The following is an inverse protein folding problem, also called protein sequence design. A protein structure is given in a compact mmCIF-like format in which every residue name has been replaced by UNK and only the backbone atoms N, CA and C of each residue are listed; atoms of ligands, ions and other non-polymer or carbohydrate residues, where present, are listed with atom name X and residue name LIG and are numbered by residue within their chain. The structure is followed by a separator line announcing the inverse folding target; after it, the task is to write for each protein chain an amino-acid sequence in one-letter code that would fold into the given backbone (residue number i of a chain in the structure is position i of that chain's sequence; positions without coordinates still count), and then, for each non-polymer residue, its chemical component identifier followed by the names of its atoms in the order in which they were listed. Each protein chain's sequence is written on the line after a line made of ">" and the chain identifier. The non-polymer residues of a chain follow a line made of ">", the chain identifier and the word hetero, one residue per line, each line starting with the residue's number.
data_IF_415799104587
#
_entry.id   IF_415799104587
#
_cell.length_a   1.000
_cell.length_b   1.000
_cell.length_c   1.000
_cell.angle_alpha   90.00
_cell.angle_beta   90.00
_cell.angle_gamma   90.00
#
_symmetry.space_group_name_H-M   'P 1'
#
loop_
_entity.id
_entity.type
_entity.pdbx_description
1 polymer ?
#
# COMPACT_ATOMS: atom_id res chain seq x y z
N UNK A 1 4.76 -1.84 -24.93
CA UNK A 1 4.19 -2.81 -23.44
C UNK A 1 3.96 -2.14 -22.67
N UNK A 2 3.60 -1.93 -21.58
CA UNK A 2 3.39 -1.60 -20.18
C UNK A 2 2.63 -2.55 -19.06
N UNK A 3 3.08 -2.44 -18.37
CA UNK A 3 2.61 -3.35 -16.88
C UNK A 3 1.77 -2.21 -15.88
N UNK A 4 0.48 -2.22 -15.47
CA UNK A 4 0.14 -1.72 -14.39
C UNK A 4 -0.45 -2.63 -13.35
N UNK A 5 0.29 -1.99 -12.04
CA UNK A 5 -0.29 -2.78 -10.83
C UNK A 5 -1.26 -2.47 -10.54
N UNK A 6 -2.21 -3.40 -10.57
CA UNK A 6 -3.64 -3.11 -10.57
C UNK A 6 -4.33 -3.81 -8.77
N UNK A 7 -4.79 -2.67 -8.02
CA UNK A 7 -5.21 -2.90 -6.43
C UNK A 7 -6.38 -3.28 -6.25
N UNK A 8 -6.97 -3.27 -7.77
CA UNK A 8 -8.72 -3.31 -7.42
C UNK A 8 -9.27 -1.75 -7.03
N UNK A 9 -8.76 -0.91 -6.64
CA UNK A 9 -8.79 0.72 -6.32
C UNK A 9 -9.29 1.37 -7.13
N UNK A 10 -9.65 2.64 -7.50
CA UNK A 10 -10.42 3.27 -8.02
C UNK A 10 -8.65 3.94 -9.21
N UNK A 11 -7.50 4.41 -7.76
CA UNK A 11 -6.65 4.89 -8.56
C UNK A 11 -5.73 4.41 -10.07
N UNK A 12 -5.54 2.72 -9.64
CA UNK A 12 -5.05 2.18 -10.35
C UNK A 12 -6.02 1.50 -11.75
N UNK A 13 -7.03 1.47 -11.20
CA UNK A 13 -7.96 1.23 -12.48
C UNK A 13 -8.18 2.24 -13.71
N UNK A 14 -7.80 3.81 -13.17
CA UNK A 14 -7.83 4.67 -14.01
C UNK A 14 -6.53 4.68 -14.16
N UNK A 15 -5.48 4.29 -13.71
CA UNK A 15 -3.89 4.50 -14.68
C UNK A 15 -4.16 3.34 -15.70
N UNK A 16 -4.97 2.83 -15.60
CA UNK A 16 -4.87 0.93 -16.92
C UNK A 16 -5.81 1.40 -17.53
N UNK A 17 -6.80 2.47 -17.53
CA UNK A 17 -7.84 3.19 -18.29
C UNK A 17 -7.25 4.34 -19.12
N UNK A 18 -6.21 4.96 -18.29
CA UNK A 18 -5.57 6.10 -18.99
C UNK A 18 -4.44 5.72 -20.30
N UNK A 19 -3.51 4.35 -19.69
CA UNK A 19 -2.23 3.78 -20.82
C UNK A 19 -3.30 3.61 -21.63
N UNK A 20 -3.96 2.58 -21.41
CA UNK A 20 -5.32 1.94 -22.48
C UNK A 20 -5.47 3.05 -24.05
N UNK A 21 -5.97 4.39 -23.42
CA UNK A 21 -6.44 5.36 -24.26
C UNK A 21 -4.81 5.76 -24.44
N UNK A 22 -4.64 5.81 -24.24
CA UNK A 22 -2.94 6.50 -25.35
C UNK A 22 -1.73 5.39 -25.70
N UNK A 23 -3.00 4.18 -25.93
CA UNK A 23 -2.60 3.03 -26.76
C UNK A 23 -1.28 2.53 -26.83
N UNK A 24 -1.14 2.00 -25.80
CA UNK A 24 -0.42 0.87 -25.18
C UNK A 24 -1.08 -0.12 -24.44
N UNK A 25 -0.10 -1.36 -25.24
CA UNK A 25 -0.27 -2.54 -24.94
C UNK A 25 -0.48 -2.98 -23.59
N UNK A 26 -1.58 -2.90 -22.80
CA UNK A 26 -1.99 -2.76 -21.10
C UNK A 26 -1.85 -4.17 -20.63
N UNK A 27 -0.84 -4.66 -19.44
CA UNK A 27 -1.04 -6.07 -19.01
C UNK A 27 -1.48 -5.20 -17.47
N UNK A 28 -2.13 -5.39 -17.45
CA UNK A 28 -2.80 -5.38 -15.69
C UNK A 28 -2.54 -6.64 -14.72
N UNK A 29 -1.65 -6.25 -13.51
CA UNK A 29 -0.85 -7.32 -12.51
C UNK A 29 -1.62 -6.95 -11.12
N UNK A 30 -2.62 -8.23 -10.38
CA UNK A 30 -2.83 -7.53 -8.76
C UNK A 30 -2.27 -9.03 -8.33
N UNK A 31 -1.41 -8.51 -6.98
CA UNK A 31 -1.03 -9.34 -6.11
C UNK A 31 -2.14 -10.02 -5.17
N UNK A 32 -1.55 -10.78 -4.97
CA UNK A 32 -2.61 -11.18 -4.11
C UNK A 32 -1.69 -11.58 -2.48
N UNK A 33 -2.22 -10.70 -1.80
CA UNK A 33 -1.03 -10.32 -0.59
C UNK A 33 -1.51 -11.54 0.72
N UNK A 34 -2.33 -11.46 1.36
CA UNK A 34 -2.78 -12.58 2.27
C UNK A 34 -4.09 -12.85 1.87
N UNK A 35 -4.55 -14.02 2.63
CA UNK A 35 -5.70 -14.25 2.97
C UNK A 35 -6.16 -14.45 4.24
N UNK A 36 -7.30 -13.32 4.07
CA UNK A 36 -7.98 -13.40 5.50
C UNK A 36 -9.28 -14.41 5.94
N UNK A 37 -8.85 -15.31 5.21
CA UNK A 37 -9.73 -16.61 5.93
C UNK A 37 -11.00 -16.80 5.55
N UNK A 38 -11.60 -16.03 5.38
CA UNK A 38 -13.30 -15.15 5.05
C UNK A 38 -13.30 -15.51 3.36
N UNK A 39 -14.67 -16.13 3.69
CA UNK A 39 -15.33 -15.92 2.02
C UNK A 39 -16.06 -15.00 1.79
N UNK A 40 -15.54 -14.14 0.84
CA UNK A 40 -16.21 -12.65 0.40
C UNK A 40 -17.02 -12.20 1.51
N UNK A 41 -16.73 -11.94 2.36
CA UNK A 41 -17.64 -11.13 3.06
C UNK A 41 -16.24 -9.20 3.75
N UNK A 42 -17.55 -8.46 2.63
CA UNK A 42 -17.22 -7.13 2.79
C UNK A 42 -16.21 -6.52 3.69
N UNK A 43 -14.53 -6.47 3.69
CA UNK A 43 -13.54 -5.87 3.92
C UNK A 43 -13.18 -4.85 3.06
N UNK A 44 -13.07 -3.83 3.61
CA UNK A 44 -12.92 -2.53 2.93
C UNK A 44 -11.29 -2.51 3.08
N UNK A 45 -10.63 -4.26 2.46
CA UNK A 45 -8.99 -3.90 2.77
C UNK A 45 -8.42 -3.95 1.50
N UNK A 46 -7.49 -3.64 0.81
CA UNK A 46 -6.78 -3.91 -0.69
C UNK A 46 -6.44 -5.37 -0.69
N UNK A 47 -6.36 -5.64 -2.03
CA UNK A 47 -6.18 -6.71 -1.60
C UNK A 47 -7.13 -8.53 -1.46
N UNK A 48 -8.23 -7.82 -1.12
CA UNK A 48 -9.17 -8.73 -0.68
C UNK A 48 -9.79 -9.57 -1.82
N UNK A 49 -10.37 -10.69 -1.98
CA UNK A 49 -11.23 -11.39 -2.81
C UNK A 49 -12.09 -10.47 -3.66
N UNK A 50 -12.86 -9.32 -3.28
CA UNK A 50 -13.54 -8.20 -3.76
C UNK A 50 -12.49 -7.40 -4.55
N UNK A 51 -11.77 -6.86 -3.97
CA UNK A 51 -10.54 -6.06 -4.65
C UNK A 51 -9.66 -6.85 -5.89
N UNK A 52 -10.07 -8.23 -6.00
CA UNK A 52 -9.47 -8.95 -7.23
C UNK A 52 -10.66 -9.20 -8.35
N UNK A 53 -11.51 -9.54 -7.57
CA UNK A 53 -12.78 -9.23 -8.78
C UNK A 53 -13.49 -8.21 -9.16
N UNK A 54 -12.78 -6.60 -8.95
CA UNK A 54 -13.16 -5.81 -9.43
C UNK A 54 -11.78 -4.87 -10.36
N UNK A 55 -10.89 -5.34 -9.99
CA UNK A 55 -9.41 -5.11 -11.09
C UNK A 55 -9.47 -5.96 -12.26
N UNK A 56 -10.23 -7.66 -11.81
CA UNK A 56 -10.71 -8.21 -12.95
C UNK A 56 -11.64 -7.82 -14.08
N UNK A 57 -12.92 -7.42 -13.22
CA UNK A 57 -14.10 -6.18 -13.90
C UNK A 57 -13.26 -5.06 -15.01
N UNK A 58 -12.53 -4.31 -14.28
CA UNK A 58 -12.12 -3.36 -15.19
C UNK A 58 -11.34 -3.44 -16.06
N UNK A 59 -10.51 -4.66 -15.75
CA UNK A 59 -9.44 -5.33 -16.81
C UNK A 59 -10.31 -5.41 -18.09
N UNK A 60 -11.50 -6.42 -17.74
CA UNK A 60 -12.74 -6.87 -18.72
C UNK A 60 -13.26 -5.94 -19.67
N UNK A 61 -13.57 -4.83 -19.11
CA UNK A 61 -14.19 -3.82 -19.42
C UNK A 61 -13.04 -2.62 -20.30
N UNK A 62 -12.16 -2.52 -20.32
CA UNK A 62 -10.91 -2.16 -20.96
C UNK A 62 -10.70 -2.61 -22.08
N UNK A 63 -10.91 -4.44 -22.12
CA UNK A 63 -10.18 -5.37 -22.78
C UNK A 63 -8.44 -5.00 -22.71
N UNK A 64 -8.12 -5.19 -21.39
CA UNK A 64 -6.77 -5.80 -21.52
C UNK A 64 -6.48 -7.04 -20.28
N UNK A 65 -5.24 -7.42 -20.71
CA UNK A 65 -4.68 -8.91 -20.64
C UNK A 65 -4.33 -8.37 -19.00
N UNK A 66 -5.13 -9.45 -17.68
CA UNK A 66 -5.03 -9.64 -17.00
C UNK A 66 -4.54 -10.56 -15.69
N UNK A 67 -3.15 -10.20 -15.09
CA UNK A 67 -2.78 -11.75 -14.26
C UNK A 67 -3.17 -11.38 -12.90
N UNK A 68 -3.34 -12.47 -12.02
CA UNK A 68 -3.06 -12.60 -10.74
C UNK A 68 -1.89 -13.26 -10.13
N UNK A 69 -1.16 -12.90 -9.39
CA UNK A 69 0.35 -13.03 -8.78
C UNK A 69 -0.06 -13.72 -7.77
N UNK A 70 0.48 -14.78 -6.68
CA UNK A 70 -0.13 -15.22 -5.59
C UNK A 70 1.61 -15.16 -5.04
N UNK A 71 1.48 -13.82 -3.72
CA UNK A 71 2.47 -13.76 -3.41
C UNK A 71 2.34 -13.89 -1.66
N UNK A 72 1.32 -14.25 -0.88
CA UNK A 72 1.03 -14.31 0.46
C UNK A 72 2.16 -15.19 1.15
N UNK A 73 3.30 -16.04 0.75
CA UNK A 73 4.15 -16.23 1.66
C UNK A 73 4.90 -14.94 1.67
N UNK A 74 5.73 -14.81 0.46
CA UNK A 74 6.83 -13.13 0.68
C UNK A 74 5.86 -12.18 1.14
N UNK A 75 4.87 -11.74 0.91
CA UNK A 75 4.22 -10.86 2.20
C UNK A 75 4.46 -11.27 3.60
N UNK A 76 4.14 -12.28 3.55
CA UNK A 76 4.26 -12.22 5.15
C UNK A 76 5.62 -12.28 5.42
N UNK A 77 6.23 -13.07 4.72
CA UNK A 77 8.08 -13.08 5.71
C UNK A 77 8.39 -11.82 5.53
N UNK A 78 8.23 -11.22 4.53
CA UNK A 78 8.82 -9.62 4.28
C UNK A 78 8.28 -8.19 5.10
N UNK A 79 6.96 -8.90 4.97
CA UNK A 79 6.12 -7.17 5.76
C UNK A 79 5.33 -7.63 6.94
N UNK A 80 4.90 -8.73 7.18
CA UNK A 80 3.74 -9.10 8.12
C UNK A 80 4.94 -9.70 9.48
N UNK A 81 5.55 -10.48 9.15
CA UNK A 81 6.87 -10.90 10.11
C UNK A 81 7.42 -9.87 10.86
N UNK A 82 8.06 -8.66 9.90
CA UNK A 82 9.09 -7.47 10.24
C UNK A 82 8.09 -6.85 11.25
N UNK A 83 7.12 -6.49 10.70
CA UNK A 83 5.38 -5.35 11.39
C UNK A 83 5.36 -5.97 12.95
N UNK A 84 5.29 -7.33 12.91
CA UNK A 84 4.93 -8.32 14.23
C UNK A 84 6.18 -7.90 14.82
N UNK A 85 7.56 -8.27 14.51
CA UNK A 85 8.78 -7.93 15.43
C UNK A 85 9.02 -6.62 15.57
N UNK A 86 8.92 -5.93 14.58
CA UNK A 86 9.29 -4.51 15.18
C UNK A 86 8.28 -4.21 16.71
N UNK A 87 7.26 -4.15 16.71
CA UNK A 87 6.02 -3.98 17.33
C UNK A 87 6.24 -4.74 18.60
N UNK A 88 6.65 -5.63 18.86
CA UNK A 88 7.16 -6.91 19.75
C UNK A 88 8.09 -5.68 20.50
N UNK A 89 9.24 -4.99 19.75
CA UNK A 89 10.40 -4.46 20.44
C UNK A 89 10.04 -3.56 20.93
N UNK A 90 8.76 -2.35 20.56
CA UNK A 90 8.29 -1.44 21.05
C UNK A 90 9.21 -0.28 19.92
N UNK A 91 9.26 -0.68 18.70
CA UNK A 91 9.34 -0.03 17.19
C UNK A 91 7.98 0.24 16.55
N UNK A 92 8.41 1.42 16.02
CA UNK A 92 6.90 1.79 14.85
C UNK A 92 7.43 1.42 13.53
N UNK A 93 6.99 0.33 12.71
CA UNK A 93 7.08 -0.28 11.23
C UNK A 93 6.43 0.66 10.32
N UNK A 94 6.95 0.86 9.06
CA UNK A 94 5.87 1.64 8.36
C UNK A 94 5.92 0.35 6.83
N UNK A 95 4.86 -0.82 7.36
CA UNK A 95 4.91 -1.77 6.14
C UNK A 95 4.49 -1.55 4.71
N UNK A 96 3.77 -0.39 4.56
CA UNK A 96 3.44 0.28 3.31
C UNK A 96 4.80 0.92 2.34
N UNK A 97 5.90 1.41 3.23
CA UNK A 97 7.44 1.35 2.65
C UNK A 97 7.70 -0.14 2.10
N UNK A 98 7.72 -0.86 3.31
CA UNK A 98 8.37 -2.19 3.33
C UNK A 98 7.96 -3.36 1.74
N UNK A 99 6.87 -2.87 2.26
CA UNK A 99 5.79 -3.62 0.75
C UNK A 99 6.20 -2.91 -0.40
N UNK A 100 5.89 -1.71 -1.08
CA UNK A 100 6.39 -0.65 -1.77
C UNK A 100 8.16 -1.65 -1.99
N UNK A 101 8.80 -1.40 -1.38
CA UNK A 101 10.51 -1.99 -1.08
C UNK A 101 10.73 -3.30 -2.05
N UNK A 102 10.11 -4.08 -1.41
CA UNK A 102 10.53 -5.88 -1.06
C UNK A 102 9.61 -6.60 -2.26
N UNK A 103 8.50 -6.44 -2.46
CA UNK A 103 7.44 -6.99 -2.86
C UNK A 103 6.35 -6.16 -4.11
N UNK A 104 6.42 -5.03 -4.26
CA UNK A 104 5.65 -3.95 -5.08
C UNK A 104 6.90 -4.00 -6.56
N UNK A 105 8.10 -3.05 -5.71
CA UNK A 105 8.90 -2.71 -6.78
C UNK A 105 9.93 -3.31 -6.94
N UNK A 106 10.51 -4.38 -6.32
CA UNK A 106 11.40 -5.61 -6.63
C UNK A 106 10.56 -6.38 -7.54
N UNK A 107 9.54 -7.37 -6.74
CA UNK A 107 9.13 -8.35 -7.42
C UNK A 107 8.13 -8.31 -8.78
N UNK A 108 7.75 -7.27 -8.69
CA UNK A 108 7.01 -6.49 -9.99
C UNK A 108 7.85 -6.11 -11.01
N UNK A 109 8.50 -5.16 -10.62
CA UNK A 109 9.73 -4.76 -11.76
C UNK A 109 10.15 -6.23 -12.17
N UNK A 110 10.51 -7.13 -11.67
CA UNK A 110 11.08 -8.79 -12.37
C UNK A 110 10.23 -8.98 -13.19
N UNK A 111 9.01 -9.16 -12.60
CA UNK A 111 7.85 -9.65 -13.53
C UNK A 111 7.25 -9.01 -14.81
N UNK A 112 7.69 -7.73 -14.67
CA UNK A 112 7.50 -6.76 -15.60
C UNK A 112 8.69 -6.56 -16.48
N UNK A 113 9.89 -6.97 -16.61
CA UNK A 113 10.94 -7.29 -17.33
C UNK A 113 11.11 -8.56 -18.09
N UNK A 114 10.53 -9.72 -17.29
CA UNK A 114 9.87 -10.69 -18.05
C UNK A 114 8.78 -10.74 -18.87
N UNK A 115 8.15 -10.14 -18.76
CA UNK A 115 6.58 -10.15 -20.06
C UNK A 115 7.36 -8.74 -20.88
N UNK A 116 8.80 -8.57 -20.92
CA UNK A 116 9.31 -7.42 -21.54
C UNK A 116 8.33 -6.20 -21.86
N UNK A 117 8.06 -5.73 -20.64
CA UNK A 117 7.89 -4.70 -20.58
C UNK A 117 8.14 -3.40 -20.97
N UNK A 118 7.86 -2.25 -21.39
CA UNK A 118 9.00 -1.40 -21.39
C UNK A 118 8.85 -0.32 -20.24
N UNK A 119 7.82 -0.37 -19.51
CA UNK A 119 7.54 0.17 -18.02
C UNK A 119 6.33 -0.42 -16.68
N UNK A 120 7.12 -0.27 -15.83
CA UNK A 120 5.46 -0.61 -14.65
C UNK A 120 5.59 0.84 -14.20
N UNK A 121 3.84 0.41 -14.34
CA UNK A 121 2.97 1.51 -13.76
C UNK A 121 2.07 1.43 -12.81
N UNK A 122 2.44 2.57 -11.90
CA UNK A 122 1.07 2.64 -10.38
C UNK A 122 -0.09 3.57 -10.22
N UNK A 123 -0.70 3.46 -9.88
CA UNK A 123 -1.67 4.34 -9.40
C UNK A 123 -0.94 5.56 -7.95
N UNK A 124 0.48 5.59 -7.47
CA UNK A 124 0.55 6.40 -6.74
C UNK A 124 0.68 7.74 -7.16
N UNK A 125 0.37 8.59 -6.31
CA UNK A 125 0.42 10.21 -6.13
C UNK A 125 1.94 10.46 -6.19
N UNK A 126 2.33 10.38 -7.30
CA UNK A 126 4.29 11.25 -6.83
C UNK A 126 4.35 11.42 -8.11
N UNK A 127 5.10 12.62 -8.63
CA UNK A 127 6.08 12.66 -10.06
C UNK A 127 7.60 12.09 -10.00
N UNK A 128 7.48 11.54 -11.19
CA UNK A 128 9.11 11.45 -11.53
C UNK A 128 9.05 12.17 -12.63
N UNK A 129 10.16 12.87 -12.28
CA UNK A 129 10.18 14.04 -13.91
C UNK A 129 11.90 13.64 -14.21
N UNK A 130 12.06 13.99 -15.28
CA UNK A 130 13.42 13.34 -15.99
C UNK A 130 14.00 15.07 -15.73
N UNK A 131 15.06 15.36 -15.35
CA UNK A 131 15.77 16.48 -15.45
C UNK A 131 17.42 16.28 -15.76
N UNK A 132 18.36 16.74 -16.54
CA UNK A 132 19.51 16.86 -16.62
C UNK A 132 19.74 15.19 -16.82
N UNK A 133 18.68 14.29 -18.04
CA UNK A 133 19.29 13.03 -17.92
C UNK A 133 19.22 12.06 -16.89
N UNK A 134 18.49 12.57 -15.85
CA UNK A 134 18.68 12.08 -14.40
C UNK A 134 16.58 11.87 -14.34
N UNK A 135 16.11 10.91 -13.90
CA UNK A 135 14.59 10.61 -13.79
C UNK A 135 14.82 10.95 -11.72
N UNK A 136 13.92 11.93 -11.53
CA UNK A 136 13.43 12.26 -9.85
C UNK A 136 12.42 12.29 -9.15
N UNK A 137 12.52 12.04 -8.31
CA UNK A 137 10.75 11.96 -7.74
C UNK A 137 10.67 13.17 -6.84
N UNK A 138 9.31 13.91 -7.17
CA UNK A 138 9.01 14.97 -6.64
C UNK A 138 7.17 14.56 -6.12
N UNK A 139 7.52 15.37 -4.95
CA UNK A 139 5.67 15.31 -4.40
C UNK A 139 5.19 15.81 -5.60
N UNK A 140 3.35 14.80 -5.70
CA UNK A 140 2.36 15.07 -6.20
C UNK A 140 1.82 16.35 -6.03
N UNK A 141 0.82 16.71 -7.16
CA UNK A 141 0.44 18.10 -7.25
C UNK A 141 -1.03 18.10 -6.07
N UNK A 142 -1.50 17.23 -6.36
CA UNK A 142 -2.34 17.25 -4.48
C UNK A 142 -1.52 16.70 -3.37
N UNK A 143 -1.07 17.27 -2.38
CA UNK A 143 -0.65 17.59 -1.08
C UNK A 143 -1.49 17.02 -0.49
N UNK A 144 -2.47 16.79 -0.34
CA UNK A 144 -3.35 16.12 0.27
C UNK A 144 -3.61 14.49 0.10
N UNK A 145 -3.03 13.86 -1.15
CA UNK A 145 -2.27 12.72 -1.96
C UNK A 145 -0.96 12.36 -2.32
N UNK A 146 -0.35 13.31 -1.86
CA UNK A 146 1.26 12.60 -1.91
C UNK A 146 1.75 11.83 -1.01
N UNK A 147 2.28 10.87 -2.07
CA UNK A 147 2.57 9.30 -1.55
C UNK A 147 4.07 9.19 -1.26
N UNK A 148 5.12 10.41 -1.49
CA UNK A 148 6.36 10.42 -1.88
C UNK A 148 6.92 9.74 -0.90
N UNK A 149 6.67 9.63 0.72
CA UNK A 149 6.82 9.58 1.53
C UNK A 149 6.75 8.09 1.72
N UNK A 150 6.22 7.46 1.35
CA UNK A 150 6.25 6.31 0.69
C UNK A 150 7.01 5.30 0.25
N UNK A 151 7.83 5.75 -0.88
CA UNK A 151 8.05 5.98 -1.75
C UNK A 151 9.94 5.83 -2.30
N UNK A 152 10.15 6.81 -0.32
CA UNK A 152 11.54 7.25 -0.53
C UNK A 152 12.55 6.42 -0.48
N UNK A 153 12.53 4.56 -0.70
CA UNK A 153 13.22 4.22 -0.47
C UNK A 153 13.80 3.49 -1.49
N UNK A 154 12.79 3.89 -2.59
CA UNK A 154 13.32 3.89 -3.79
C UNK A 154 14.28 3.77 -5.21
N UNK A 155 15.03 2.62 -5.33
CA UNK A 155 16.32 2.93 -6.34
C UNK A 155 15.81 3.80 -7.64
N UNK A 156 17.12 4.44 -8.33
CA UNK A 156 17.79 4.94 -9.53
C UNK A 156 17.11 4.16 -10.41
N UNK A 157 17.56 2.62 -10.55
CA UNK A 157 17.19 2.27 -11.59
C UNK A 157 15.44 1.59 -11.35
N UNK A 158 15.19 1.48 -10.75
CA UNK A 158 13.55 0.91 -10.08
C UNK A 158 12.89 2.48 -10.89
N UNK A 159 13.22 3.91 -10.54
CA UNK A 159 12.65 5.25 -10.46
C UNK A 159 12.56 5.19 -12.17
N UNK A 160 13.82 5.04 -13.08
CA UNK A 160 14.08 5.01 -14.37
C UNK A 160 12.71 4.07 -14.45
N UNK A 161 12.45 3.21 -14.44
CA UNK A 161 11.09 2.33 -14.83
C UNK A 161 10.01 2.56 -14.53
N UNK A 162 9.38 3.11 -13.11
CA UNK A 162 8.44 3.45 -12.46
C UNK A 162 7.83 4.67 -13.83
N UNK A 163 6.68 4.79 -14.06
CA UNK A 163 5.24 5.93 -14.06
C UNK A 163 4.35 5.97 -13.12
N UNK A 164 4.33 7.24 -12.90
CA UNK A 164 3.34 7.63 -12.15
C UNK A 164 2.28 8.53 -12.42
N UNK A 165 1.06 8.25 -13.30
CA UNK A 165 0.53 9.42 -14.18
C UNK A 165 -0.62 9.99 -13.50
N UNK A 166 -0.22 9.75 -11.82
CA UNK A 166 -1.93 10.43 -11.34
C UNK A 166 -0.55 11.35 -10.53
N UNK A 167 0.60 11.31 -10.14
CA UNK A 167 1.53 12.31 -9.41
C UNK A 167 1.26 13.93 -10.01
N UNK A 168 0.81 14.47 -11.51
CA UNK A 168 0.20 15.47 -12.04
C UNK A 168 -0.94 15.99 -12.12
N UNK A 169 -2.18 15.07 -11.48
CA UNK A 169 -3.30 15.15 -10.93
C UNK A 169 -3.86 15.33 -10.06
N UNK A 170 -5.60 16.49 -9.64
CA UNK A 170 -5.68 16.25 -8.56
C UNK A 170 -6.62 14.84 -8.05
N UNK A 171 -7.31 14.61 -7.23
CA UNK A 171 -7.94 13.27 -7.24
C UNK A 171 -9.46 13.46 -7.46
N UNK A 172 -10.05 14.48 -7.63
CA UNK A 172 -11.25 14.70 -8.32
C UNK A 172 -11.04 14.34 -9.93
N UNK A 173 -10.03 14.59 -10.64
CA UNK A 173 -10.35 14.66 -11.53
C UNK A 173 -9.24 13.00 -12.29
N UNK A 174 -8.98 12.12 -10.96
CA UNK A 174 -8.83 10.75 -11.35
C UNK A 174 -9.55 10.33 -11.37
N UNK A 175 -11.11 10.63 -10.52
CA UNK A 175 -12.27 10.30 -10.16
C UNK A 175 -13.05 10.59 -11.37
N UNK A 176 -13.47 11.86 -11.90
CA UNK A 176 -13.94 12.33 -13.40
C UNK A 176 -13.40 10.89 -14.17
N UNK A 177 -11.83 11.09 -14.61
CA UNK A 177 -11.56 10.12 -15.54
C UNK A 177 -12.29 8.61 -15.09
N UNK A 178 -12.35 8.02 -13.98
CA UNK A 178 -13.11 6.57 -13.83
C UNK A 178 -14.56 6.44 -14.50
N UNK A 179 -15.52 7.86 -13.77
CA UNK A 179 -16.50 7.77 -14.21
C UNK A 179 -16.71 7.83 -15.93
N UNK A 180 -15.73 8.79 -16.44
CA UNK A 180 -15.73 8.88 -18.29
C UNK A 180 -15.40 7.79 -18.88
N UNK A 181 -14.45 7.12 -17.88
CA UNK A 181 -14.49 5.26 -18.61
C UNK A 181 -15.31 4.58 -17.57
N UNK A 182 -16.80 5.00 -17.38
CA UNK A 182 -17.51 4.19 -16.75
C UNK A 182 -16.92 2.90 -15.87
N UNK A 183 -16.11 2.99 -15.34
CA UNK A 183 -15.07 1.78 -14.12
C UNK A 183 -16.15 1.59 -13.29
N UNK A 184 -16.25 0.27 -12.58
CA UNK A 184 -17.39 0.14 -11.66
C UNK A 184 -16.76 0.72 -10.73
N UNK A 185 -15.32 1.08 -10.19
CA UNK A 185 -14.49 1.37 -9.33
C UNK A 185 -14.35 2.94 -8.77
N UNK A 186 -15.45 3.83 -9.94
CA UNK A 186 -15.41 5.36 -9.42
C UNK A 186 -15.81 6.22 -8.41
N UNK A 187 -16.88 5.54 -7.68
CA UNK A 187 -17.18 5.56 -6.37
C UNK A 187 -16.42 5.11 -5.04
N UNK A 188 -15.41 4.41 -6.11
CA UNK A 188 -14.55 3.23 -4.50
C UNK A 188 -14.49 4.10 -3.36
N UNK A 189 -14.73 4.08 -2.47
CA UNK A 189 -13.92 5.16 -1.31
C UNK A 189 -12.30 4.46 -1.27
N UNK A 190 -11.40 5.78 -0.89
CA UNK A 190 -10.14 5.31 -0.71
C UNK A 190 -9.75 4.02 0.47
N UNK A 191 -8.63 3.20 0.26
CA UNK A 191 -8.03 2.89 1.56
C UNK A 191 -7.41 3.59 2.59
N UNK A 192 -7.76 3.47 3.63
CA UNK A 192 -7.30 4.69 4.64
C UNK A 192 -6.19 3.95 5.55
N UNK A 193 -6.45 2.21 5.63
CA UNK A 193 -5.57 2.03 6.50
C UNK A 193 -4.76 0.75 5.84
N UNK A 194 -3.69 0.07 7.03
CA UNK A 194 -2.71 -0.63 6.31
C UNK A 194 -3.68 -2.10 6.12
N UNK A 195 -3.23 -2.45 4.46
CA UNK A 195 -4.31 -3.43 3.83
C UNK A 195 -4.44 -4.65 4.45
N UNK A 196 -3.33 -4.93 5.21
CA UNK A 196 -3.53 -6.70 6.10
C UNK A 196 -4.18 -6.11 7.63
N UNK A 197 -4.44 -4.90 8.09
CA UNK A 197 -4.70 -4.66 9.19
C UNK A 197 -6.17 -4.40 9.53
N UNK A 198 -7.38 -4.87 9.74
CA UNK A 198 -8.83 -4.89 10.03
C UNK A 198 -9.29 -3.71 10.78
N UNK A 199 -10.24 -2.75 10.30
CA UNK A 199 -10.49 -1.42 10.78
C UNK A 199 -9.51 -1.58 11.70
N UNK A 200 -8.17 -0.84 11.49
CA UNK A 200 -6.87 -0.31 12.32
C UNK A 200 -6.78 -1.14 13.77
N UNK A 201 -7.02 -2.08 13.93
CA UNK A 201 -6.90 -3.10 14.80
C UNK A 201 -5.83 -3.95 14.40
N UNK A 202 -4.31 -3.08 14.89
CA UNK A 202 -3.45 -3.90 14.47
C UNK A 202 -2.49 -4.69 15.61
N UNK A 203 -3.04 -4.29 16.87
CA UNK A 203 -3.02 -5.58 18.35
C UNK A 203 -3.36 -7.03 18.03
N UNK A 204 -4.69 -6.51 17.49
CA UNK A 204 -4.85 -8.52 16.67
C UNK A 204 -4.50 -9.18 16.07
N UNK A 205 -4.04 -8.14 14.91
CA UNK A 205 -2.94 -8.86 14.53
C UNK A 205 -1.36 -9.36 14.78
N UNK A 206 -1.06 -8.82 15.85
CA UNK A 206 0.18 -8.81 16.73
C UNK A 206 0.14 -10.08 16.97
N UNK A 207 -1.35 -9.95 17.62
CA UNK A 207 -1.45 -11.41 19.05
C UNK A 207 -1.27 -12.71 18.00
N UNK A 208 -2.33 -12.20 16.97
CA UNK A 208 -2.23 -13.82 16.14
C UNK A 208 -0.77 -14.23 15.81
N UNK A 209 0.04 -13.97 15.53
CA UNK A 209 1.41 -13.78 15.11
C UNK A 209 2.06 -14.30 16.40
N UNK A 210 2.18 -13.67 17.58
CA UNK A 210 3.05 -13.46 18.40
C UNK A 210 1.99 -13.44 19.58
N UNK A 211 1.52 -14.24 20.46
CA UNK A 211 0.68 -14.41 21.43
C UNK A 211 1.11 -14.13 22.90
N UNK A 212 2.26 -14.24 22.71
CA UNK A 212 2.94 -14.18 23.94
C UNK A 212 3.57 -12.54 23.89
N UNK A 213 2.94 -11.53 22.85
CA UNK A 213 4.07 -10.04 22.80
C UNK A 213 3.16 -9.03 23.98
N UNK A 214 2.05 -9.78 24.40
CA UNK A 214 0.91 -8.90 25.53
C UNK A 214 1.51 -9.03 26.69
N UNK A 215 2.70 -8.66 26.98
CA UNK A 215 3.11 -8.51 28.40
C UNK A 215 2.87 -7.50 28.98
N UNK A 216 2.46 -7.48 30.34
CA UNK A 216 1.99 -6.20 31.25
C UNK A 216 3.80 -5.71 31.33
N UNK A 217 3.07 -4.58 31.53
CA UNK A 217 4.50 -3.79 32.35
C UNK A 217 4.05 -2.54 32.70
N UNK A 218 5.36 -1.59 33.32
CA UNK A 218 5.19 -0.93 34.17
C UNK A 218 5.53 0.55 32.96
N UNK A 219 4.77 1.90 32.80
CA UNK A 219 4.99 3.09 32.09
C UNK A 219 5.87 3.87 33.64
N UNK A 220 6.93 4.31 32.92
CA UNK A 220 7.89 5.01 33.61
C UNK A 220 8.31 6.19 33.00
N UNK A 221 8.16 8.05 33.79
CA UNK A 221 8.76 8.64 33.32
C UNK A 221 10.48 8.98 33.03
N UNK A 222 10.89 10.13 32.72
CA UNK A 222 12.19 9.66 32.21
C UNK A 222 13.21 9.90 33.45
N UNK A 223 12.88 9.85 34.53
CA UNK A 223 13.67 9.83 36.67
C UNK A 223 13.71 7.76 36.65
N UNK A 224 12.42 7.38 36.13
CA UNK A 224 12.71 6.05 35.71
C UNK A 224 11.69 5.98 37.21
N UNK A 225 10.68 6.61 36.97
CA UNK A 225 9.48 6.37 38.28
C UNK A 225 8.69 6.16 37.71
N UNK A 226 7.58 5.15 38.42
CA UNK A 226 6.60 4.49 37.63
C UNK A 226 5.50 5.62 37.81
N UNK A 227 4.85 5.97 36.49
CA UNK A 227 3.40 6.52 36.56
C UNK A 227 2.57 6.00 36.26
N UNK A 228 2.82 4.31 35.47
CA UNK A 228 1.36 3.81 35.56
C UNK A 228 1.57 2.32 34.81
N UNK A 229 1.12 1.54 34.44
CA UNK A 229 0.93 0.30 33.60
C UNK A 229 0.40 0.03 32.35
N UNK A 230 0.56 -0.79 31.83
CA UNK A 230 0.25 -1.36 30.61
C UNK A 230 0.09 -2.69 30.09
N UNK A 231 -0.57 -2.84 29.32
CA UNK A 231 -1.01 -4.61 28.57
C UNK A 231 -0.40 -5.01 27.61
N UNK A 232 1.08 -4.69 27.47
CA UNK A 232 1.55 -4.92 26.39
C UNK A 232 2.35 -3.56 25.65
N UNK A 233 3.54 -3.45 25.37
CA UNK A 233 4.48 -2.34 25.02
C UNK A 233 3.60 -2.07 23.40
N UNK A 234 2.92 -3.64 22.37
CA UNK A 234 2.20 -3.58 21.52
C UNK A 234 1.04 -2.55 21.17
N UNK A 235 0.84 -2.16 22.40
CA UNK A 235 -0.18 -1.10 22.34
C UNK A 235 -0.01 0.08 22.15
N UNK A 236 1.23 0.68 22.01
CA UNK A 236 1.62 1.60 22.11
C UNK A 236 2.48 2.22 20.37
N UNK A 237 2.16 3.34 20.22
CA UNK A 237 3.25 3.80 18.65
C UNK A 237 3.90 5.27 19.26
N UNK A 238 5.54 4.78 18.87
CA UNK A 238 6.31 5.99 19.77
C UNK A 238 5.63 7.26 18.64
N UNK A 239 5.79 8.44 19.92
CA UNK A 239 4.75 9.65 20.07
C UNK A 239 3.64 9.37 20.32
N UNK A 240 3.00 8.50 20.36
CA UNK A 240 1.53 8.84 20.56
C UNK A 240 1.27 9.29 21.99
N UNK A 241 0.33 10.34 21.97
CA UNK A 241 -0.33 10.91 23.00
C UNK A 241 -1.49 11.05 23.67
N UNK A 242 -2.63 10.05 23.50
CA UNK A 242 -4.18 9.73 23.43
C UNK A 242 -3.70 7.96 23.81
N UNK A 243 -4.51 7.36 24.88
CA UNK A 243 -4.66 6.41 25.10
C UNK A 243 -3.35 5.73 26.00
N UNK A 244 -2.72 6.55 26.24
CA UNK A 244 -1.75 6.39 27.36
C UNK A 244 -2.49 5.80 28.96
N UNK A 245 -3.79 6.13 29.46
CA UNK A 245 -4.57 5.62 30.83
C UNK A 245 -3.30 6.21 31.08
N UNK A 246 -3.16 7.64 31.30
CA UNK A 246 -2.05 8.52 32.42
C UNK A 246 -2.87 9.70 32.67
N UNK A 247 -3.04 10.14 33.93
CA UNK A 247 -3.61 11.03 34.35
C UNK A 247 -3.02 12.85 33.84
N UNK A 248 -2.00 12.41 33.60
CA UNK A 248 -0.91 14.16 32.95
C UNK A 248 -0.22 13.49 32.06
N UNK A 249 -0.29 13.93 31.33
CA UNK A 249 0.87 13.52 29.81
C UNK A 249 0.96 15.31 29.79
N UNK A 250 2.41 15.51 29.80
CA UNK A 250 3.14 16.85 29.81
C UNK A 250 3.58 17.05 28.75
#
# INVERSE_FOLDING_TARGET
>A
TVVVAMSGGVDSSTVAGIMKREGYNVIGITLKLYDDGKEVAASKQCCSGQDIMDAKRVANKLNIEHKILYYQNKFKQGVIDNFVDSYSKGETPIPCVQCNQTVKFKDLFEVSKDLNADALITGHYVKNITSNGQNNMYRAIDENRDQSYFLFNTSREQLDYLRFPLGGMLKNETREIAKKLELNVADKPDSQDICFVPNGDYVSVIEKFRPDSLKKGNIKDLDGKVIGVHDGIVNFTIGQRKGLSLIHIY
#
